data_IF_644636747473
#
_entry.id   IF_644636747473
#
_cell.length_a   1.000
_cell.length_b   1.000
_cell.length_c   1.000
_cell.angle_alpha   90.00
_cell.angle_beta   90.00
_cell.angle_gamma   90.00
#
_symmetry.space_group_name_H-M   'P 1'
#
loop_
_entity.id
_entity.type
_entity.pdbx_description
1 polymer ?
#
# COMPACT_ATOMS: atom_id res chain seq x y z
N UNK A 1 -6.12 -5.35 1.32
CA UNK A 1 -4.48 -4.37 0.80
C UNK A 1 -3.82 -3.94 2.17
N UNK A 2 -2.77 -3.87 2.02
CA UNK A 2 -1.82 -4.04 3.36
C UNK A 2 -0.80 -2.94 3.13
N UNK A 3 -0.73 -1.67 3.23
CA UNK A 3 0.47 -1.00 3.07
C UNK A 3 1.33 -0.77 4.46
N UNK A 4 2.32 -0.91 4.19
CA UNK A 4 3.68 -0.38 5.43
C UNK A 4 4.08 0.91 4.93
N UNK A 5 3.79 1.96 5.95
CA UNK A 5 4.03 3.10 5.50
C UNK A 5 5.28 3.46 6.41
N UNK A 6 5.95 4.52 6.28
CA UNK A 6 7.03 5.61 6.92
C UNK A 6 6.56 6.32 8.32
N UNK A 7 6.91 6.45 9.08
CA UNK A 7 6.34 7.48 10.24
C UNK A 7 6.74 8.82 9.77
N UNK A 8 5.66 9.78 9.84
CA UNK A 8 5.54 11.16 9.10
C UNK A 8 5.42 12.16 9.89
N UNK A 9 5.89 13.73 9.92
CA UNK A 9 6.28 14.46 10.92
C UNK A 9 4.96 14.60 11.61
N UNK A 10 3.58 14.76 11.11
CA UNK A 10 2.21 14.39 12.19
C UNK A 10 2.32 13.35 12.90
N UNK A 11 3.61 12.54 13.30
CA UNK A 11 3.31 11.58 14.63
C UNK A 11 4.25 12.10 15.33
N UNK A 12 3.57 11.39 16.53
CA UNK A 12 4.04 11.93 17.66
C UNK A 12 5.51 11.13 18.16
N UNK A 13 6.44 12.29 18.28
CA UNK A 13 8.13 11.30 18.65
C UNK A 13 8.05 10.42 20.05
N UNK A 14 7.14 11.83 21.07
CA UNK A 14 6.73 11.06 22.31
C UNK A 14 5.24 10.23 22.63
N UNK A 15 5.25 9.89 23.76
CA UNK A 15 3.75 9.52 23.87
C UNK A 15 3.06 11.08 24.51
N UNK A 16 1.86 11.12 23.59
CA UNK A 16 1.00 12.23 23.55
C UNK A 16 -0.46 12.05 22.95
N UNK A 17 -1.25 13.21 23.76
CA UNK A 17 -2.39 13.24 23.45
C UNK A 17 -2.56 13.20 22.02
N UNK A 18 -3.67 12.58 21.40
CA UNK A 18 -3.91 12.53 20.09
C UNK A 18 -5.59 11.96 19.45
N UNK A 19 -6.73 12.25 18.90
CA UNK A 19 -7.29 11.82 18.29
C UNK A 19 -8.10 10.29 18.65
N UNK A 20 -6.77 9.76 17.60
CA UNK A 20 -6.56 8.59 17.32
C UNK A 20 -5.95 7.87 18.33
N UNK A 21 -6.09 6.99 19.65
CA UNK A 21 -4.78 6.46 20.76
C UNK A 21 -3.98 5.51 20.40
N UNK A 22 -3.96 5.15 18.95
CA UNK A 22 -3.11 4.71 18.36
C UNK A 22 -1.39 5.49 18.21
N UNK A 23 -2.04 6.31 17.09
CA UNK A 23 -1.00 7.40 17.05
C UNK A 23 -0.45 8.43 17.96
N UNK A 24 -1.51 8.35 19.12
CA UNK A 24 -0.80 8.57 20.67
C UNK A 24 0.51 7.94 20.82
N UNK A 25 0.64 6.90 20.72
CA UNK A 25 1.89 6.33 21.30
C UNK A 25 3.29 6.63 20.04
N UNK A 26 4.43 6.54 20.84
CA UNK A 26 5.73 6.79 20.38
C UNK A 26 5.73 6.03 19.01
N UNK A 27 5.87 7.14 17.58
CA UNK A 27 6.16 6.48 16.21
C UNK A 27 7.65 5.66 15.84
N UNK A 28 8.93 5.97 16.77
CA UNK A 28 9.98 5.95 16.56
C UNK A 28 10.65 4.43 17.13
N UNK A 29 9.29 3.67 18.07
CA UNK A 29 9.24 2.83 18.83
C UNK A 29 8.25 1.69 18.44
N UNK A 30 7.45 1.77 17.73
CA UNK A 30 5.89 1.46 17.48
C UNK A 30 5.10 0.69 16.19
N UNK A 31 5.00 -0.38 16.13
CA UNK A 31 3.95 -0.50 14.62
C UNK A 31 3.08 -0.16 15.47
N UNK A 32 2.52 1.51 14.24
CA UNK A 32 0.96 2.04 14.62
C UNK A 32 0.19 1.20 13.46
N UNK A 33 -1.22 0.55 13.97
CA UNK A 33 -2.14 0.44 12.82
C UNK A 33 -3.05 1.73 12.82
N UNK A 34 -3.25 2.19 11.43
CA UNK A 34 -3.64 2.72 11.03
C UNK A 34 -4.88 2.68 9.44
N UNK A 35 -6.29 3.31 9.65
CA UNK A 35 -6.87 3.56 8.30
C UNK A 35 -5.84 4.01 7.22
N UNK A 36 -6.36 3.43 6.14
CA UNK A 36 -5.76 3.86 4.57
C UNK A 36 -6.72 4.27 3.59
N UNK A 37 -6.91 5.59 2.91
CA UNK A 37 -8.11 5.92 1.61
C UNK A 37 -7.41 5.51 0.86
N UNK A 38 -6.14 4.50 0.57
CA UNK A 38 -5.68 3.86 -0.92
C UNK A 38 -7.34 2.83 -1.21
N UNK A 39 -7.10 2.20 -0.69
CA UNK A 39 -8.86 1.06 -1.16
C UNK A 39 -9.83 2.07 -1.60
N UNK A 40 -10.42 3.22 -0.99
CA UNK A 40 -11.28 4.01 -1.31
C UNK A 40 -11.01 4.82 -2.42
N UNK A 41 -9.73 5.03 -2.56
CA UNK A 41 -9.39 6.22 -3.61
C UNK A 41 -9.32 4.93 -5.10
N UNK A 42 -8.95 3.71 -4.67
CA UNK A 42 -9.09 2.96 -6.01
C UNK A 42 -10.68 2.54 -6.43
N UNK A 43 -11.10 2.66 -6.21
CA UNK A 43 -12.76 2.08 -6.31
C UNK A 43 -13.33 3.59 -7.05
N UNK A 44 -12.91 4.83 -6.80
CA UNK A 44 -13.02 6.05 -7.88
C UNK A 44 -12.68 6.08 -8.84
N UNK A 45 -11.15 5.64 -9.20
CA UNK A 45 -10.60 5.43 -10.50
C UNK A 45 -11.19 3.90 -11.30
N UNK A 46 -10.96 3.06 -10.28
CA UNK A 46 -11.27 1.77 -10.93
C UNK A 46 -12.83 1.36 -10.68
N UNK A 47 -13.77 2.25 -11.51
CA UNK A 47 -15.00 1.52 -10.80
C UNK A 47 -15.79 0.38 -10.69
N UNK A 48 -15.19 -0.77 -11.37
CA UNK A 48 -15.06 -1.75 -11.45
C UNK A 48 -14.74 -2.33 -10.25
N UNK A 49 -13.92 -2.08 -9.32
CA UNK A 49 -13.23 -2.43 -8.07
C UNK A 49 -14.08 -2.07 -6.84
N UNK A 50 -15.26 -1.12 -6.84
CA UNK A 50 -15.85 -0.48 -6.01
C UNK A 50 -16.53 -1.67 -5.49
N UNK A 51 -16.38 -1.24 -3.88
CA UNK A 51 -16.49 -2.52 -2.85
C UNK A 51 -16.04 -3.63 -2.37
N UNK A 52 -14.94 -4.27 -3.46
CA UNK A 52 -14.28 -5.00 -3.31
C UNK A 52 -12.86 -5.35 -2.93
N UNK A 53 -12.32 -3.40 -2.75
CA UNK A 53 -11.11 -4.05 -1.77
C UNK A 53 -10.89 -3.24 -0.72
N UNK A 54 -10.81 -3.46 0.03
CA UNK A 54 -10.54 -3.23 1.75
C UNK A 54 -9.03 -2.76 2.19
N UNK A 55 -8.84 -1.75 2.90
CA UNK A 55 -7.43 -1.82 3.39
C UNK A 55 -7.07 -1.51 4.41
N UNK A 56 -5.50 -1.82 5.23
CA UNK A 56 -5.64 -0.83 6.69
C UNK A 56 -3.84 -0.73 6.16
N UNK A 57 -3.75 -0.32 7.33
CA UNK A 57 -2.03 0.52 7.22
C UNK A 57 -1.18 0.46 8.03
N UNK A 58 0.16 -0.05 8.45
CA UNK A 58 0.62 -0.15 9.28
C UNK A 58 2.34 1.03 9.19
N UNK A 59 2.04 1.91 10.06
CA UNK A 59 2.96 2.56 10.61
C UNK A 59 4.44 2.34 10.99
N UNK A 60 5.57 1.90 10.10
CA UNK A 60 6.97 1.58 11.11
C UNK A 60 8.28 2.54 11.11
N UNK A 61 8.97 2.15 12.19
CA UNK A 61 10.07 3.46 12.13
C UNK A 61 10.92 3.29 11.02
N UNK A 62 10.71 3.64 9.90
CA UNK A 62 11.31 3.70 8.81
C UNK A 62 11.85 5.23 8.41
N UNK A 63 12.80 5.55 8.00
CA UNK A 63 12.52 6.90 7.49
C UNK A 63 12.50 7.39 6.28
N UNK A 64 12.28 6.72 5.71
CA UNK A 64 11.86 7.04 4.40
C UNK A 64 11.48 5.24 3.37
N UNK A 65 10.47 5.05 2.40
CA UNK A 65 9.70 4.46 1.63
C UNK A 65 8.78 3.59 1.86
N UNK A 66 7.87 3.41 1.22
CA UNK A 66 6.42 2.58 1.97
C UNK A 66 6.70 1.17 0.76
N UNK A 67 6.07 0.61 1.18
CA UNK A 67 5.13 -1.01 0.85
C UNK A 67 3.95 -0.82 0.85
N UNK A 68 3.43 -1.01 -0.68
CA UNK A 68 1.98 -1.50 -0.65
C UNK A 68 1.81 -3.38 -1.07
N UNK A 69 1.39 -3.89 -0.46
CA UNK A 69 1.38 -5.35 0.36
C UNK A 69 -0.71 -5.61 -0.56
N UNK A 70 -0.82 -5.76 -1.88
CA UNK A 70 -1.79 -6.32 -2.24
C UNK A 70 -2.33 -7.98 -2.31
N UNK A 71 -2.94 -8.66 -2.17
CA UNK A 71 -3.81 -9.56 -2.01
C UNK A 71 -4.90 -9.61 -2.50
N UNK A 72 -4.63 -10.56 -3.52
CA UNK A 72 -6.03 -10.61 -4.42
C UNK A 72 -6.37 -11.92 -4.66
N UNK A 73 -7.61 -12.66 -4.68
CA UNK A 73 -7.98 -13.70 -5.01
C UNK A 73 -8.23 -13.86 -6.04
N UNK A 74 -8.04 -14.75 -7.11
CA UNK A 74 -8.23 -14.85 -8.37
C UNK A 74 -10.02 -14.55 -8.85
N UNK A 75 -10.18 -13.66 -9.89
CA UNK A 75 -11.37 -13.86 -10.63
C UNK A 75 -11.75 -14.72 -11.16
N UNK A 76 -12.91 -15.45 -10.89
CA UNK A 76 -13.13 -17.03 -11.89
C UNK A 76 -13.34 -16.76 -13.11
N UNK A 77 -12.69 -15.64 -13.70
CA UNK A 77 -12.48 -15.71 -15.43
C UNK A 77 -11.14 -15.57 -16.39
N UNK A 78 -9.65 -15.61 -15.50
CA UNK A 78 -8.73 -15.39 -16.24
C UNK A 78 -7.98 -16.24 -16.00
N UNK A 79 -7.95 -17.11 -17.14
CA UNK A 79 -6.87 -18.13 -17.01
C UNK A 79 -5.24 -18.00 -16.59
N UNK A 80 -4.45 -18.63 -16.33
CA UNK A 80 -3.28 -18.12 -15.97
C UNK A 80 -2.36 -18.81 -17.13
N UNK A 81 -3.12 -18.38 -17.87
CA UNK A 81 -1.80 -18.82 -18.80
C UNK A 81 -0.43 -17.85 -19.29
N UNK A 82 0.70 -17.91 -18.21
CA UNK A 82 1.63 -16.88 -18.02
C UNK A 82 2.35 -17.36 -16.97
N UNK A 83 3.76 -18.06 -17.70
CA UNK A 83 4.69 -17.53 -16.43
C UNK A 83 5.35 -16.39 -16.45
N UNK A 84 5.36 -16.24 -14.65
CA UNK A 84 6.05 -14.88 -14.21
C UNK A 84 5.25 -13.88 -13.97
N UNK A 85 5.87 -13.11 -13.41
CA UNK A 85 5.41 -11.12 -12.50
C UNK A 85 4.51 -11.12 -13.66
N UNK A 86 2.91 -10.69 -13.64
CA UNK A 86 2.52 -9.67 -14.14
C UNK A 86 3.11 -8.62 -14.78
N UNK A 87 3.63 -7.66 -13.86
CA UNK A 87 4.70 -6.63 -14.49
C UNK A 87 5.44 -6.75 -15.43
N UNK A 88 6.29 -7.81 -14.91
CA UNK A 88 7.50 -8.02 -16.26
C UNK A 88 7.22 -8.80 -17.55
N UNK A 89 5.83 -8.99 -18.11
CA UNK A 89 4.66 -9.02 -19.04
C UNK A 89 4.90 -7.61 -19.40
N UNK A 90 3.74 -7.00 -18.82
CA UNK A 90 3.43 -5.23 -19.33
C UNK A 90 4.88 -4.51 -19.59
N UNK A 91 5.64 -4.78 -18.76
CA UNK A 91 6.84 -4.26 -19.10
C UNK A 91 7.81 -4.39 -20.30
N UNK A 92 7.64 -5.49 -20.68
CA UNK A 92 7.83 -6.53 -22.09
C UNK A 92 6.92 -5.54 -22.55
N UNK A 93 6.11 -5.15 -23.05
CA UNK A 93 5.14 -4.81 -24.43
C UNK A 93 5.09 -2.51 -24.10
N UNK A 94 5.33 -2.36 -22.60
CA UNK A 94 5.63 -1.05 -22.57
C UNK A 94 6.87 -0.70 -21.60
N UNK A 95 8.23 -0.47 -22.58
CA UNK A 95 9.55 -0.71 -22.18
C UNK A 95 9.39 1.28 -21.84
N UNK A 96 8.93 1.95 -22.69
CA UNK A 96 8.79 3.53 -22.09
C UNK A 96 8.21 3.91 -20.79
N UNK A 97 7.67 3.61 -20.03
CA UNK A 97 6.66 3.52 -18.78
C UNK A 97 8.14 3.48 -17.90
N UNK A 98 8.05 4.45 -17.06
CA UNK A 98 8.58 4.90 -16.00
C UNK A 98 8.42 3.50 -14.74
N UNK A 99 7.24 3.13 -14.70
CA UNK A 99 6.79 2.11 -13.76
C UNK A 99 7.80 0.66 -14.21
N UNK A 100 8.52 0.83 -15.63
CA UNK A 100 9.12 -0.37 -15.99
C UNK A 100 11.13 -0.19 -15.68
N UNK A 101 11.13 1.08 -15.08
CA UNK A 101 12.69 1.46 -14.54
C UNK A 101 12.74 0.60 -13.36
N UNK A 102 13.59 -0.55 -13.31
CA UNK A 102 14.30 -0.95 -12.19
C UNK A 102 15.31 0.19 -11.55
N UNK A 103 14.53 1.01 -10.43
CA UNK A 103 15.71 1.62 -9.88
C UNK A 103 16.67 0.83 -9.49
N UNK A 104 18.22 0.76 -9.41
CA UNK A 104 19.35 0.57 -9.20
C UNK A 104 19.82 0.99 -7.86
#
# INVERSE_FOLDING_TARGET
MFSILVFLYIQRLLDASHRDLRRARVAALNIVPTSTGAAKALSLVLPQLKGKLNGIALRVPTPNVDLAHLVASKWPRVAAGGSGDPLEDYCKSNPAEEECKVFE
#
